data_IF_084485922013
#
_entry.id   IF_084485922013
#
_cell.length_a   1.000
_cell.length_b   1.000
_cell.length_c   1.000
_cell.angle_alpha   90.00
_cell.angle_beta   90.00
_cell.angle_gamma   90.00
#
_symmetry.space_group_name_H-M   'P 1'
#
loop_
_entity.id
_entity.type
_entity.pdbx_description
1 polymer ?
#
# COMPACT_ATOMS: atom_id res chain seq x y z
N UNK A 1 31.85 10.40 -1.51
CA UNK A 1 30.80 10.62 -1.62
C UNK A 1 29.37 11.00 -2.63
N UNK A 2 28.85 9.86 -2.83
CA UNK A 2 27.73 9.30 -4.20
C UNK A 2 26.05 9.63 -3.18
N UNK A 3 25.62 10.83 -3.62
CA UNK A 3 24.72 11.24 -3.29
C UNK A 3 23.82 10.43 -4.04
N UNK A 4 22.91 9.78 -3.00
CA UNK A 4 21.80 9.22 -2.75
C UNK A 4 20.62 9.62 -2.80
N UNK A 5 20.27 11.16 -3.66
CA UNK A 5 18.31 11.10 -3.54
C UNK A 5 18.29 10.39 -4.63
N UNK A 6 17.37 9.18 -3.52
CA UNK A 6 16.41 8.11 -3.85
C UNK A 6 14.93 8.83 -4.00
N UNK A 7 14.73 9.53 -5.25
CA UNK A 7 13.50 9.67 -5.47
C UNK A 7 12.21 8.98 -5.04
N UNK A 8 11.69 9.39 -4.20
CA UNK A 8 10.31 8.76 -3.54
C UNK A 8 9.24 9.71 -4.47
N UNK A 9 9.23 9.18 -5.61
CA UNK A 9 7.89 9.53 -6.39
C UNK A 9 6.55 8.77 -5.91
N UNK A 10 6.12 9.17 -4.54
CA UNK A 10 5.06 8.65 -4.28
C UNK A 10 3.93 9.69 -5.27
N UNK A 11 3.26 8.91 -6.25
CA UNK A 11 2.40 9.74 -6.87
C UNK A 11 0.82 9.24 -6.48
N UNK A 12 0.71 10.28 -5.68
CA UNK A 12 -0.89 10.06 -4.92
C UNK A 12 -1.78 10.63 -6.03
N UNK A 13 -1.97 9.37 -6.59
CA UNK A 13 -2.95 9.78 -7.62
C UNK A 13 -3.97 9.12 -7.62
N UNK A 14 -5.38 9.70 -6.96
CA UNK A 14 -6.76 8.66 -6.62
C UNK A 14 -7.07 10.37 -6.16
N UNK A 15 -7.53 11.06 -6.66
CA UNK A 15 -8.49 12.25 -6.95
C UNK A 15 -9.84 11.59 -7.44
N UNK A 16 -10.19 10.56 -7.27
CA UNK A 16 -11.72 10.49 -7.01
C UNK A 16 -12.71 10.60 -6.73
N UNK A 17 -13.17 11.59 -7.55
CA UNK A 17 -14.46 12.59 -7.62
C UNK A 17 -15.78 11.82 -6.57
N UNK A 18 -16.33 11.67 -5.60
CA UNK A 18 -17.58 10.87 -5.53
C UNK A 18 -18.53 11.68 -5.46
N UNK A 19 -19.34 11.76 -6.17
CA UNK A 19 -20.68 12.20 -5.80
C UNK A 19 -21.34 10.74 -6.77
N UNK A 20 -22.69 10.37 -5.83
CA UNK A 20 -23.30 9.22 -6.10
C UNK A 20 -23.71 8.92 -5.00
N UNK A 21 -25.14 9.50 -4.31
CA UNK A 21 -25.86 8.69 -3.66
C UNK A 21 -26.49 7.47 -3.73
N UNK A 22 -26.20 6.59 -2.77
CA UNK A 22 -27.31 5.64 -2.15
C UNK A 22 -26.84 4.57 -1.36
N UNK A 23 -27.42 4.11 -0.53
CA UNK A 23 -27.37 2.93 0.13
C UNK A 23 -26.83 1.53 -0.09
N UNK A 24 -25.24 1.79 -0.51
CA UNK A 24 -25.18 0.18 -0.28
C UNK A 24 -24.21 -0.12 1.08
N UNK A 25 -24.63 -1.12 1.30
CA UNK A 25 -23.80 -1.42 2.76
C UNK A 25 -22.37 -2.16 1.62
N UNK A 26 -21.60 -0.88 1.22
CA UNK A 26 -20.48 -1.82 0.87
C UNK A 26 -19.44 -1.99 2.31
N UNK A 27 -19.39 -3.15 2.29
CA UNK A 27 -18.26 -3.68 3.51
C UNK A 27 -16.94 -3.46 2.59
N UNK A 28 -16.42 -1.74 2.93
CA UNK A 28 -15.44 -1.51 1.82
C UNK A 28 -14.33 -2.39 2.44
N UNK A 29 -13.66 -3.62 2.18
CA UNK A 29 -12.92 -4.40 1.96
C UNK A 29 -11.83 -3.83 1.88
N UNK A 30 -11.20 -3.11 2.46
CA UNK A 30 -10.34 -1.83 2.49
C UNK A 30 -8.73 -2.47 2.52
N UNK A 31 -8.86 -2.89 1.72
CA UNK A 31 -7.45 -3.84 1.03
C UNK A 31 -6.33 -2.92 0.39
N UNK A 32 -5.22 -2.57 1.31
CA UNK A 32 -4.38 -1.67 0.67
C UNK A 32 -3.37 -2.45 -0.04
N UNK A 33 -3.72 -2.09 -1.00
CA UNK A 33 -2.56 -2.80 -2.50
C UNK A 33 -1.17 -2.01 -2.35
N UNK A 34 -0.15 -3.08 -2.00
CA UNK A 34 1.23 -2.62 -2.07
C UNK A 34 1.82 -3.42 -2.79
N UNK A 35 3.33 -3.29 -3.18
CA UNK A 35 4.16 -3.28 -3.98
C UNK A 35 5.18 -3.82 -3.30
N UNK A 36 6.21 -4.84 -3.36
CA UNK A 36 7.36 -5.22 -2.59
C UNK A 36 8.20 -4.25 -3.66
N UNK A 37 9.45 -3.78 -2.30
CA UNK A 37 10.83 -3.85 -3.28
C UNK A 37 11.26 -4.94 -4.55
N UNK A 38 11.21 -6.09 -4.42
CA UNK A 38 11.52 -7.46 -5.45
C UNK A 38 10.38 -7.25 -6.34
N UNK A 39 9.32 -6.11 -6.47
CA UNK A 39 8.15 -6.22 -7.40
C UNK A 39 6.96 -6.87 -7.49
N UNK A 40 7.11 -7.47 -6.62
CA UNK A 40 5.52 -8.61 -5.84
C UNK A 40 4.69 -7.79 -5.61
N UNK A 41 3.43 -7.56 -5.96
CA UNK A 41 2.54 -6.73 -5.72
C UNK A 41 1.09 -7.70 -5.32
N UNK A 42 0.26 -7.66 -4.16
CA UNK A 42 -0.74 -7.89 -3.40
C UNK A 42 -1.62 -7.16 -2.49
N UNK A 43 -2.23 -7.58 -2.07
CA UNK A 43 -3.77 -6.74 -1.06
C UNK A 43 -3.28 -7.25 -0.19
N UNK A 44 -3.24 -6.04 1.33
CA UNK A 44 -2.92 -6.54 2.56
C UNK A 44 -4.05 -6.48 3.38
N UNK A 45 -5.17 -6.62 3.82
CA UNK A 45 -6.36 -6.34 4.74
C UNK A 45 -5.69 -6.37 6.24
N UNK A 46 -5.72 -5.34 7.12
CA UNK A 46 -5.11 -4.32 8.15
C UNK A 46 -6.45 -3.47 8.58
N UNK A 47 -6.33 -3.13 9.58
CA UNK A 47 -6.92 -2.77 10.55
C UNK A 47 -6.61 -1.25 11.03
N UNK A 48 -4.96 -1.13 10.96
CA UNK A 48 -4.28 -0.11 11.22
C UNK A 48 -3.12 -0.08 10.48
N UNK A 49 -2.41 1.07 10.19
CA UNK A 49 -1.60 1.58 9.83
C UNK A 49 -0.20 0.81 10.83
N UNK A 50 0.11 0.50 11.47
CA UNK A 50 1.11 0.26 12.33
C UNK A 50 1.27 -1.40 11.55
N UNK A 51 -0.45 -1.97 11.89
CA UNK A 51 -0.08 -3.54 11.17
C UNK A 51 0.06 -3.44 9.72
N UNK A 52 0.05 -2.45 9.08
CA UNK A 52 0.32 -2.45 7.69
C UNK A 52 1.90 -2.46 7.34
N UNK A 53 2.32 -1.68 8.36
CA UNK A 53 3.81 -1.70 8.18
C UNK A 53 4.63 -3.48 8.88
N UNK A 54 4.04 -3.70 9.50
CA UNK A 54 4.40 -4.79 10.12
C UNK A 54 4.50 -6.14 9.09
N UNK A 55 3.39 -5.80 8.54
CA UNK A 55 3.24 -7.03 7.59
C UNK A 55 4.04 -6.65 5.97
N UNK A 56 3.90 -5.49 5.57
CA UNK A 56 5.17 -4.81 4.61
C UNK A 56 6.83 -5.09 4.64
N UNK A 57 7.18 -5.17 5.94
CA UNK A 57 8.70 -5.47 6.12
C UNK A 57 8.33 -6.91 6.82
N UNK A 58 7.52 -7.73 6.70
CA UNK A 58 7.71 -9.00 7.38
C UNK A 58 7.77 -9.56 5.55
N UNK A 59 6.76 -9.02 4.72
CA UNK A 59 7.13 -9.77 3.70
C UNK A 59 8.21 -9.18 2.21
N UNK A 60 8.81 -7.93 2.45
CA UNK A 60 9.92 -7.12 2.53
C UNK A 60 11.02 -8.42 2.68
N UNK A 61 11.37 -8.77 4.22
CA UNK A 61 12.50 -9.81 4.46
C UNK A 61 12.19 -11.57 4.18
N UNK A 62 11.07 -11.50 4.08
CA UNK A 62 10.57 -13.28 3.81
C UNK A 62 10.58 -13.21 1.87
N UNK A 63 10.12 -12.29 1.45
CA UNK A 63 10.08 -12.32 -0.34
C UNK A 63 11.09 -12.06 -1.17
N UNK A 64 11.65 -10.72 -0.94
CA UNK A 64 12.55 -9.96 -1.04
C UNK A 64 14.41 -9.90 -0.01
N UNK A 65 14.00 -10.88 0.64
CA UNK A 65 15.49 -11.57 1.45
C UNK A 65 16.08 -9.84 1.76
N UNK A 66 15.58 -8.68 1.98
CA UNK A 66 16.07 -7.51 2.72
C UNK A 66 15.79 -7.70 4.30
#
# INVERSE_FOLDING_TARGET
MKNLFLTLAFVFGTASTFAGDSNIVEEVDDCINVTLSCGVSGCVYVTSTQMLIDHIEFAEAYWCED
#
